data_IF_960596134532
#
_entry.id   IF_960596134532
#
_cell.length_a   1.000
_cell.length_b   1.000
_cell.length_c   1.000
_cell.angle_alpha   90.00
_cell.angle_beta   90.00
_cell.angle_gamma   90.00
#
_symmetry.space_group_name_H-M   'P 1'
#
loop_
_entity.id
_entity.type
_entity.pdbx_description
1 polymer ?
#
# COMPACT_ATOMS: atom_id res chain seq x y z
N UNK A 1 12.06 -4.18 -44.47
CA UNK A 1 11.44 -4.30 -43.19
C UNK A 1 11.33 -2.94 -42.06
N UNK A 2 10.55 -1.72 -42.42
CA UNK A 2 10.99 -0.49 -41.69
C UNK A 2 10.58 -0.42 -40.28
N UNK A 3 11.75 -0.36 -39.62
CA UNK A 3 11.70 -0.59 -37.98
C UNK A 3 10.39 0.90 -37.23
N UNK A 4 9.46 0.54 -37.25
CA UNK A 4 8.93 1.78 -35.83
C UNK A 4 9.67 2.09 -34.96
N UNK A 5 10.52 2.73 -34.82
CA UNK A 5 10.79 3.47 -33.31
C UNK A 5 9.69 3.84 -32.78
N UNK A 6 9.33 3.59 -31.93
CA UNK A 6 8.04 4.21 -30.99
C UNK A 6 8.66 5.41 -30.54
N UNK A 7 8.15 6.64 -30.38
CA UNK A 7 8.84 8.08 -29.82
C UNK A 7 8.60 7.74 -28.38
N UNK A 8 9.68 7.97 -27.64
CA UNK A 8 10.00 7.69 -26.29
C UNK A 8 9.39 8.93 -25.61
N UNK A 9 8.07 8.79 -24.64
CA UNK A 9 7.27 9.47 -24.30
C UNK A 9 8.30 10.43 -23.37
N UNK A 10 9.34 10.51 -22.86
CA UNK A 10 10.55 10.66 -22.26
C UNK A 10 10.99 11.87 -22.56
N UNK A 11 10.82 12.08 -23.95
CA UNK A 11 11.50 13.53 -24.89
C UNK A 11 10.74 14.64 -24.48
N UNK A 12 9.43 14.82 -24.44
CA UNK A 12 8.86 15.61 -23.99
C UNK A 12 8.72 16.40 -22.94
N UNK A 13 9.49 17.78 -22.59
CA UNK A 13 9.41 18.29 -21.40
C UNK A 13 8.77 18.40 -20.35
N UNK A 14 7.69 18.75 -20.92
CA UNK A 14 6.64 18.35 -19.79
C UNK A 14 6.45 16.85 -18.72
N UNK A 15 6.19 15.45 -19.61
CA UNK A 15 6.82 14.51 -19.36
C UNK A 15 7.72 14.41 -18.22
N UNK A 16 8.67 14.88 -18.34
CA UNK A 16 10.12 15.15 -17.40
C UNK A 16 9.99 16.18 -16.20
N UNK A 17 9.07 16.90 -16.33
CA UNK A 17 8.49 17.74 -15.19
C UNK A 17 7.30 16.94 -14.56
N UNK A 18 6.69 16.90 -15.01
CA UNK A 18 5.31 16.06 -14.84
C UNK A 18 5.79 14.51 -13.81
N UNK A 19 7.00 14.05 -13.78
CA UNK A 19 7.70 12.52 -13.70
C UNK A 19 8.69 13.41 -12.43
N UNK A 20 9.11 14.32 -12.25
CA UNK A 20 10.15 14.84 -11.38
C UNK A 20 8.78 15.40 -9.91
N UNK A 21 7.91 16.32 -10.40
CA UNK A 21 7.06 16.16 -9.36
C UNK A 21 6.21 15.04 -8.88
N UNK A 22 6.01 13.97 -9.50
CA UNK A 22 5.54 12.77 -9.05
C UNK A 22 6.58 12.23 -8.15
N UNK A 23 7.77 12.28 -8.73
CA UNK A 23 9.27 11.63 -7.90
C UNK A 23 8.80 12.33 -6.60
N UNK A 24 8.76 13.93 -6.63
CA UNK A 24 8.65 14.34 -4.94
C UNK A 24 7.73 13.87 -4.55
N UNK A 25 6.80 14.18 -4.89
CA UNK A 25 5.38 13.18 -3.62
C UNK A 25 5.72 11.95 -3.77
N UNK A 26 5.98 11.18 -4.45
CA UNK A 26 6.26 9.42 -3.91
C UNK A 26 7.00 9.35 -2.34
N UNK A 27 8.66 10.44 -2.51
CA UNK A 27 9.37 10.37 -1.91
C UNK A 27 8.64 11.12 -0.45
N UNK A 28 8.05 12.44 -0.50
CA UNK A 28 7.23 12.78 0.57
C UNK A 28 6.14 11.37 1.20
N UNK A 29 5.45 10.68 0.61
CA UNK A 29 4.41 9.96 0.70
C UNK A 29 5.05 8.93 1.52
N UNK A 30 6.25 8.56 0.95
CA UNK A 30 7.70 7.57 1.73
C UNK A 30 7.85 7.78 2.88
N UNK A 31 8.66 9.06 3.15
CA UNK A 31 8.72 10.12 4.65
C UNK A 31 7.87 9.89 5.40
N UNK A 32 6.68 10.98 5.04
CA UNK A 32 5.70 10.53 6.01
C UNK A 32 4.80 9.05 6.58
N UNK A 33 4.65 8.14 5.27
CA UNK A 33 5.05 6.53 5.99
C UNK A 33 5.85 6.41 6.98
N UNK A 34 6.98 6.57 6.44
CA UNK A 34 8.05 5.87 7.86
C UNK A 34 8.05 6.83 9.02
N UNK A 35 7.33 7.95 9.19
CA UNK A 35 7.50 8.47 10.41
C UNK A 35 6.38 8.07 10.98
N UNK A 36 5.21 7.87 10.65
CA UNK A 36 3.92 7.05 11.10
C UNK A 36 3.76 5.66 11.02
N UNK A 37 5.09 4.84 10.53
CA UNK A 37 4.69 3.68 10.97
C UNK A 37 6.32 3.22 11.55
N UNK A 38 7.07 4.15 11.69
CA UNK A 38 8.10 3.95 12.38
C UNK A 38 7.57 3.28 13.99
N UNK A 39 6.83 3.76 14.15
CA UNK A 39 6.46 3.28 15.29
C UNK A 39 5.68 1.71 15.11
N UNK A 40 6.45 0.67 15.66
CA UNK A 40 5.85 -1.22 15.22
C UNK A 40 4.21 -0.63 15.80
N UNK A 41 3.19 -0.54 14.88
CA UNK A 41 1.88 -1.12 14.80
C UNK A 41 1.59 -2.64 14.45
N UNK A 42 2.50 -3.60 14.40
CA UNK A 42 2.47 -4.93 14.72
C UNK A 42 3.39 -4.77 15.96
N UNK A 43 2.30 -5.20 16.96
CA UNK A 43 2.95 -6.54 17.95
C UNK A 43 3.45 -7.31 17.97
N UNK A 44 4.84 -7.61 18.54
CA UNK A 44 5.17 -8.93 18.24
C UNK A 44 5.05 -9.82 18.01
N UNK A 45 3.29 -10.14 18.84
CA UNK A 45 2.43 -11.14 18.34
C UNK A 45 1.46 -10.97 17.15
N UNK A 46 1.20 -10.09 16.72
CA UNK A 46 0.88 -9.70 15.61
C UNK A 46 0.91 -10.84 14.51
N UNK A 47 1.58 -11.11 13.94
CA UNK A 47 1.90 -12.08 13.11
C UNK A 47 1.33 -13.33 13.41
N UNK A 48 1.98 -13.62 14.52
CA UNK A 48 1.18 -15.42 14.59
C UNK A 48 -0.40 -15.19 15.19
N UNK A 49 -1.04 -14.15 16.04
CA UNK A 49 -2.56 -14.18 16.08
C UNK A 49 -3.09 -14.21 14.03
N UNK A 50 -2.53 -13.17 13.66
CA UNK A 50 -3.12 -13.66 12.33
C UNK A 50 -3.18 -14.91 11.50
N UNK A 51 -1.79 -15.49 11.37
CA UNK A 51 -1.85 -16.86 11.11
C UNK A 51 -2.52 -17.83 11.96
N UNK A 52 -2.62 -17.91 13.58
CA UNK A 52 -3.43 -18.84 13.93
C UNK A 52 -4.57 -18.46 13.89
N UNK A 53 -5.38 -17.35 13.29
CA UNK A 53 -6.82 -16.86 12.82
C UNK A 53 -6.76 -16.94 11.43
N UNK A 54 -6.03 -17.36 10.65
CA UNK A 54 -6.22 -17.74 9.59
C UNK A 54 -6.28 -19.11 9.11
N UNK A 55 -5.29 -19.98 9.83
CA UNK A 55 -5.04 -21.33 10.03
C UNK A 55 -5.50 -22.17 10.91
N UNK A 56 -6.50 -21.48 11.90
CA UNK A 56 -7.29 -22.29 12.54
C UNK A 56 -9.15 -21.85 12.04
N UNK A 57 -9.09 -21.93 10.58
CA UNK A 57 -10.19 -22.12 10.61
C UNK A 57 -10.63 -23.12 9.32
N UNK A 58 -10.85 -24.02 9.80
CA UNK A 58 -11.93 -25.12 8.83
C UNK A 58 -13.50 -24.50 8.96
N UNK A 59 -13.46 -24.26 7.70
CA UNK A 59 -14.88 -23.31 7.33
C UNK A 59 -16.29 -23.54 8.42
N UNK A 60 -16.53 -22.39 8.99
CA UNK A 60 -17.51 -22.37 9.82
C UNK A 60 -18.02 -20.82 9.62
N UNK A 61 -18.97 -20.48 8.84
CA UNK A 61 -18.83 -18.87 8.81
C UNK A 61 -20.02 -18.62 10.30
N UNK A 62 -19.21 -17.57 11.12
CA UNK A 62 -19.83 -17.09 12.31
C UNK A 62 -18.74 -15.42 12.20
N UNK A 63 -19.92 -14.44 11.68
CA UNK A 63 -19.41 -13.34 11.67
C UNK A 63 -19.57 -12.73 13.22
N UNK A 64 -18.87 -12.01 14.21
CA UNK A 64 -19.33 -11.93 15.35
C UNK A 64 -19.80 -10.59 15.01
N UNK A 65 -21.20 -10.50 14.93
CA UNK A 65 -21.46 -9.22 15.72
C UNK A 65 -20.94 -7.84 15.72
N UNK A 66 -21.20 -6.98 14.93
CA UNK A 66 -21.37 -5.51 14.94
C UNK A 66 -22.55 -5.07 16.15
N UNK A 67 -22.03 -5.28 17.34
CA UNK A 67 -22.87 -4.49 18.84
C UNK A 67 -22.76 -3.17 18.18
N UNK A 68 -23.00 -2.41 17.68
CA UNK A 68 -23.15 -0.76 18.27
C UNK A 68 -24.01 -0.66 19.24
N UNK A 69 -23.65 -0.47 20.63
CA UNK A 69 -24.38 0.05 21.56
C UNK A 69 -25.06 1.10 21.39
N UNK A 70 -26.52 2.08 21.34
CA UNK A 70 -26.49 3.34 20.69
C UNK A 70 -26.52 3.82 22.49
N UNK A 71 -26.49 4.87 22.64
CA UNK A 71 -26.71 5.79 23.82
C UNK A 71 -27.46 6.99 23.26
#
# INVERSE_FOLDING_TARGET
MKNRQSPSPWRIPLVREIGVILLVKLVLLMGIKAIWFDQPTLPENGTERLDSHLFTRPATPSSPLAEETPR
#
